data_IF_531502861352
#
_entry.id   IF_531502861352
#
_cell.length_a   1.000
_cell.length_b   1.000
_cell.length_c   1.000
_cell.angle_alpha   90.00
_cell.angle_beta   90.00
_cell.angle_gamma   90.00
#
_symmetry.space_group_name_H-M   'P 1'
#
loop_
_entity.id
_entity.type
_entity.pdbx_description
1 polymer ?
#
# COMPACT_ATOMS: atom_id res chain seq x y z
N UNK A 1 -28.75 -14.85 14.06
CA UNK A 1 -29.51 -13.41 13.54
C UNK A 1 -28.01 -12.71 14.47
N UNK A 2 -27.41 -11.98 12.95
CA UNK A 2 -26.26 -11.21 13.50
C UNK A 2 -26.79 -9.99 15.19
N UNK A 3 -26.18 -10.12 16.19
CA UNK A 3 -26.48 -9.23 17.06
C UNK A 3 -26.40 -8.01 16.74
N UNK A 4 -27.21 -7.03 17.38
CA UNK A 4 -27.73 -5.69 16.76
C UNK A 4 -26.02 -4.42 17.14
N UNK A 5 -25.49 -5.18 17.95
CA UNK A 5 -24.62 -4.79 18.09
C UNK A 5 -23.22 -5.18 17.46
N UNK A 6 -23.44 -5.91 16.37
CA UNK A 6 -22.19 -6.08 15.18
C UNK A 6 -22.44 -5.21 14.58
N UNK A 7 -23.98 -4.76 13.98
CA UNK A 7 -24.28 -3.96 12.51
C UNK A 7 -23.75 -2.67 13.18
N UNK A 8 -24.03 -1.90 13.55
CA UNK A 8 -23.53 -0.58 14.18
C UNK A 8 -21.82 0.28 13.60
N UNK A 9 -20.65 -0.95 13.93
CA UNK A 9 -19.63 -0.73 13.41
C UNK A 9 -19.18 -1.01 11.90
N UNK A 10 -20.31 -1.53 11.53
CA UNK A 10 -20.14 -1.23 10.35
C UNK A 10 -20.74 -0.21 9.48
N UNK A 11 -21.70 0.09 9.92
CA UNK A 11 -22.60 1.34 9.11
C UNK A 11 -21.96 2.35 9.57
N UNK A 12 -21.03 2.56 11.18
CA UNK A 12 -20.18 3.83 11.29
C UNK A 12 -18.83 3.71 10.06
N UNK A 13 -17.84 2.22 9.74
CA UNK A 13 -17.29 2.91 8.88
C UNK A 13 -17.61 2.99 7.41
N UNK A 14 -18.84 2.27 7.33
CA UNK A 14 -19.29 2.49 6.11
C UNK A 14 -19.79 4.19 5.72
N UNK A 15 -20.15 5.06 6.60
CA UNK A 15 -20.54 6.30 6.88
C UNK A 15 -18.79 7.15 6.52
N UNK A 16 -17.92 6.65 7.84
CA UNK A 16 -16.58 7.18 7.56
C UNK A 16 -15.70 7.21 6.34
N UNK A 17 -16.19 5.79 5.72
CA UNK A 17 -15.76 5.56 4.06
C UNK A 17 -16.47 6.21 2.99
N UNK A 18 -17.31 6.64 3.31
CA UNK A 18 -18.07 7.89 2.23
C UNK A 18 -17.91 9.00 2.31
N UNK A 19 -17.47 9.28 3.81
CA UNK A 19 -17.17 10.72 4.09
C UNK A 19 -15.94 11.50 3.76
N UNK A 20 -14.97 10.36 3.78
CA UNK A 20 -13.99 10.41 3.21
C UNK A 20 -13.22 10.04 1.83
N UNK A 21 -14.28 9.88 1.06
CA UNK A 21 -14.80 9.43 -0.51
C UNK A 21 -15.10 10.92 -0.82
N UNK A 22 -15.87 11.22 -0.18
CA UNK A 22 -16.12 13.02 -0.85
C UNK A 22 -15.58 13.53 -0.26
N UNK A 23 -14.49 13.77 0.88
CA UNK A 23 -13.48 14.48 1.41
C UNK A 23 -12.21 14.29 -0.27
N UNK A 24 -12.06 12.81 -0.23
CA UNK A 24 -10.87 13.05 -1.48
C UNK A 24 -11.51 13.63 -3.00
N UNK A 25 -12.71 13.34 -3.29
CA UNK A 25 -13.24 14.36 -4.58
C UNK A 25 -13.02 15.47 -4.39
N UNK A 26 -13.31 16.29 -3.47
CA UNK A 26 -12.64 17.63 -3.17
C UNK A 26 -11.59 18.07 -3.33
N UNK A 27 -10.92 17.04 -2.03
CA UNK A 27 -9.30 17.94 -2.38
C UNK A 27 -8.26 17.28 -3.50
N UNK A 28 -8.84 16.48 -4.64
CA UNK A 28 -8.77 16.43 -5.74
C UNK A 28 -9.23 17.45 -6.93
N UNK A 29 -9.80 18.30 -6.90
CA UNK A 29 -10.42 19.27 -7.27
C UNK A 29 -11.87 19.00 -8.55
N UNK A 30 -12.27 20.35 -8.72
CA UNK A 30 -13.05 19.80 -9.84
C UNK A 30 -12.60 20.68 -11.18
N UNK A 31 -12.70 19.92 -11.74
CA UNK A 31 -12.40 20.38 -13.59
C UNK A 31 -12.88 21.60 -13.67
N UNK A 32 -12.27 22.77 -14.05
CA UNK A 32 -13.20 24.35 -14.53
C UNK A 32 -14.20 24.66 -15.37
N UNK A 33 -13.83 23.62 -16.28
CA UNK A 33 -14.67 23.33 -17.21
C UNK A 33 -15.82 22.01 -17.56
N UNK A 34 -16.12 21.40 -16.27
CA UNK A 34 -16.99 20.43 -15.80
C UNK A 34 -17.82 20.63 -14.97
N UNK A 35 -19.15 21.15 -15.36
CA UNK A 35 -19.97 21.04 -14.40
C UNK A 35 -20.35 20.31 -13.27
N UNK A 36 -20.65 20.75 -12.14
CA UNK A 36 -19.96 20.13 -10.88
C UNK A 36 -21.32 18.73 -10.73
N UNK A 37 -22.22 19.24 -11.01
CA UNK A 37 -23.29 18.05 -11.32
C UNK A 37 -22.79 16.70 -12.39
N UNK A 38 -22.51 16.79 -13.09
CA UNK A 38 -21.70 15.92 -13.89
C UNK A 38 -20.70 15.00 -13.04
N UNK A 39 -19.37 16.10 -12.63
CA UNK A 39 -18.66 15.38 -11.57
C UNK A 39 -19.21 14.37 -10.23
N UNK A 40 -20.11 15.18 -9.63
CA UNK A 40 -20.63 14.45 -8.34
C UNK A 40 -21.51 13.34 -9.14
N UNK A 41 -22.29 13.24 -10.46
CA UNK A 41 -22.92 12.10 -10.74
C UNK A 41 -22.00 10.59 -10.94
N UNK A 42 -21.02 11.35 -11.80
CA UNK A 42 -19.95 10.36 -12.16
C UNK A 42 -18.87 9.65 -10.55
N UNK A 43 -18.89 10.73 -9.41
CA UNK A 43 -17.94 10.29 -8.36
C UNK A 43 -19.49 9.16 -7.64
N UNK A 44 -20.70 9.31 -7.70
CA UNK A 44 -21.76 8.54 -7.34
C UNK A 44 -21.73 7.53 -7.79
N UNK A 45 -21.08 6.92 -9.20
CA UNK A 45 -21.09 5.90 -10.40
C UNK A 45 -19.68 4.90 -9.39
N UNK A 46 -18.60 5.97 -9.11
CA UNK A 46 -17.72 5.16 -8.89
C UNK A 46 -17.88 4.96 -7.26
N UNK A 47 -18.37 5.90 -5.89
CA UNK A 47 -19.14 5.24 -4.99
C UNK A 47 -19.97 3.79 -5.13
N UNK A 48 -20.75 4.42 -5.91
CA UNK A 48 -21.65 3.00 -6.21
C UNK A 48 -21.04 1.39 -6.12
N UNK A 49 -19.61 1.66 -7.25
CA UNK A 49 -19.45 0.39 -7.28
C UNK A 49 -18.22 -0.11 -5.63
N UNK A 50 -17.56 0.82 -5.47
CA UNK A 50 -16.59 0.80 -4.81
C UNK A 50 -17.53 0.20 -3.24
N UNK A 51 -18.92 0.56 -3.36
CA UNK A 51 -20.38 0.04 -2.23
C UNK A 51 -20.70 -1.69 -2.52
N UNK A 52 -20.54 -1.68 -3.84
CA UNK A 52 -20.84 -3.11 -4.48
C UNK A 52 -19.86 -4.14 -3.96
N UNK A 53 -18.31 -3.43 -4.15
CA UNK A 53 -17.37 -4.27 -3.63
C UNK A 53 -17.24 -4.75 -1.90
N UNK A 54 -17.71 -3.62 -1.31
CA UNK A 54 -17.83 -3.62 0.11
C UNK A 54 -18.79 -4.69 0.55
N UNK A 55 -19.82 -4.79 -0.20
CA UNK A 55 -21.09 -5.27 -0.02
C UNK A 55 -20.87 -6.80 -0.22
N UNK A 56 -19.87 -7.09 -1.19
CA UNK A 56 -19.62 -8.77 -1.12
C UNK A 56 -18.41 -8.83 -0.72
N UNK A 57 -17.65 -8.50 0.21
CA UNK A 57 -16.41 -8.41 0.99
C UNK A 57 -17.07 -9.48 2.12
N UNK A 58 -18.26 -7.76 2.19
CA UNK A 58 -18.92 -8.02 3.56
C UNK A 58 -19.53 -9.35 3.48
N UNK A 59 -20.16 -9.91 2.57
CA UNK A 59 -21.23 -10.60 2.25
C UNK A 59 -20.26 -12.22 2.38
N UNK A 60 -19.47 -12.25 1.61
CA UNK A 60 -18.52 -13.37 1.25
C UNK A 60 -17.64 -13.65 2.70
N UNK A 61 -16.97 -12.29 3.06
CA UNK A 61 -16.07 -12.92 4.03
C UNK A 61 -16.29 -12.60 5.67
N UNK A 62 -17.08 -11.62 5.74
CA UNK A 62 -17.52 -11.17 7.34
C UNK A 62 -18.81 -11.93 7.47
N UNK A 63 -20.05 -11.88 6.54
CA UNK A 63 -21.57 -12.03 7.27
C UNK A 63 -21.85 -13.49 7.65
N UNK A 64 -22.46 -13.37 8.87
CA UNK A 64 -22.49 -14.71 9.49
C UNK A 64 -23.08 -15.50 8.79
N UNK A 65 -22.47 -17.02 8.70
CA UNK A 65 -22.72 -18.03 7.69
C UNK A 65 -24.31 -18.42 8.00
N UNK A 66 -25.30 -18.86 7.42
CA UNK A 66 -26.56 -19.52 7.44
C UNK A 66 -26.60 -20.72 8.42
N UNK A 67 -27.73 -21.05 9.33
CA UNK A 67 -27.88 -21.98 10.34
C UNK A 67 -28.32 -22.98 9.34
N UNK A 68 -27.02 -23.80 10.55
CA UNK A 68 -27.05 -25.31 9.58
C UNK A 68 -25.60 -25.84 8.57
N UNK A 69 -25.09 -24.42 8.49
CA UNK A 69 -24.11 -24.54 7.55
C UNK A 69 -22.41 -24.57 8.74
N UNK A 70 -21.89 -25.28 8.29
CA UNK A 70 -20.67 -25.61 9.21
C UNK A 70 -19.75 -24.68 8.39
N UNK A 71 -18.77 -24.19 9.33
CA UNK A 71 -17.49 -23.03 8.98
C UNK A 71 -16.70 -24.48 8.18
N UNK A 72 -15.70 -23.76 6.86
CA UNK A 72 -15.36 -24.22 6.59
C UNK A 72 -14.62 -25.34 7.08
N UNK A 73 -13.66 -26.16 6.64
CA UNK A 73 -12.26 -26.48 7.40
C UNK A 73 -11.13 -25.29 6.34
N UNK A 74 -10.09 -25.08 7.47
CA UNK A 74 -9.22 -24.56 7.00
C UNK A 74 -8.25 -24.99 6.31
N UNK A 75 -8.34 -24.62 4.93
CA UNK A 75 -7.76 -25.06 3.51
C UNK A 75 -6.17 -24.35 3.61
N UNK A 76 -5.27 -24.78 4.06
CA UNK A 76 -3.59 -24.29 4.02
C UNK A 76 -3.26 -24.34 2.43
N UNK A 77 -3.24 -23.23 1.50
CA UNK A 77 -1.98 -23.36 0.81
C UNK A 77 -0.71 -24.13 1.15
N UNK A 78 -0.40 -24.81 -0.04
CA UNK A 78 1.26 -25.58 0.56
C UNK A 78 2.31 -24.07 0.74
N UNK A 79 3.26 -24.69 1.31
CA UNK A 79 4.36 -23.21 1.48
C UNK A 79 4.59 -23.19 0.49
N UNK A 80 4.96 -23.65 -0.96
CA UNK A 80 5.34 -23.63 -2.16
C UNK A 80 4.62 -22.35 -2.92
N UNK A 81 3.37 -22.84 -2.79
CA UNK A 81 2.49 -21.70 -3.46
C UNK A 81 2.35 -20.83 -2.94
N UNK A 82 2.52 -20.39 -1.77
CA UNK A 82 2.25 -19.09 -0.83
C UNK A 82 3.59 -18.07 -1.14
N UNK A 83 4.82 -19.00 -0.87
CA UNK A 83 5.65 -18.01 -1.09
C UNK A 83 6.13 -17.72 -2.94
N UNK A 84 5.65 -18.50 -3.72
CA UNK A 84 5.20 -18.72 -5.30
C UNK A 84 4.50 -17.07 -5.27
N UNK A 85 3.77 -17.40 -4.98
CA UNK A 85 2.38 -16.45 -4.73
C UNK A 85 3.03 -14.68 -4.19
N UNK A 86 3.69 -14.90 -3.29
CA UNK A 86 4.16 -13.81 -2.40
C UNK A 86 5.42 -13.02 -3.67
N UNK A 87 5.91 -14.09 -4.23
CA UNK A 87 7.21 -13.24 -4.89
C UNK A 87 6.17 -12.62 -6.32
N UNK A 88 5.42 -13.75 -6.66
CA UNK A 88 5.14 -12.74 -8.12
C UNK A 88 4.32 -11.59 -7.95
N UNK A 89 3.47 -11.39 -6.78
CA UNK A 89 2.67 -10.32 -6.10
C UNK A 89 3.60 -9.52 -5.79
N UNK A 90 4.82 -9.53 -5.45
CA UNK A 90 5.98 -8.44 -4.67
C UNK A 90 6.20 -7.83 -6.12
N UNK A 91 6.66 -8.71 -7.16
CA UNK A 91 7.30 -8.44 -8.48
C UNK A 91 6.03 -7.26 -9.32
N UNK A 92 4.83 -7.96 -9.40
CA UNK A 92 3.82 -7.06 -9.78
C UNK A 92 3.85 -5.77 -9.28
N UNK A 93 4.41 -5.77 -8.20
CA UNK A 93 4.49 -4.21 -7.54
C UNK A 93 5.35 -3.56 -7.40
N UNK A 94 6.25 -3.99 -7.99
CA UNK A 94 7.25 -3.66 -8.16
C UNK A 94 7.50 -2.74 -9.31
N UNK A 95 7.13 -3.94 -10.55
CA UNK A 95 6.69 -3.32 -11.76
C UNK A 95 5.77 -1.76 -11.92
N UNK A 96 4.38 -1.90 -11.33
CA UNK A 96 3.81 -1.03 -11.08
C UNK A 96 4.57 -0.03 -10.50
N UNK A 97 5.49 0.29 -9.54
CA UNK A 97 6.07 1.32 -8.62
C UNK A 97 7.25 1.77 -9.77
N UNK A 98 7.84 1.03 -10.38
CA UNK A 98 8.81 1.53 -11.43
C UNK A 98 8.10 2.22 -12.79
N UNK A 99 7.08 1.56 -13.15
CA UNK A 99 6.37 1.97 -13.84
C UNK A 99 5.73 3.73 -13.67
N UNK A 100 4.77 4.00 -12.79
CA UNK A 100 4.24 4.95 -12.09
C UNK A 100 5.37 6.00 -12.07
N UNK A 101 6.56 5.85 -11.47
CA UNK A 101 7.12 6.95 -11.48
C UNK A 101 7.66 7.42 -12.87
N UNK A 102 8.39 5.98 -13.24
CA UNK A 102 8.81 6.28 -15.26
C UNK A 102 7.81 7.33 -15.79
N UNK A 103 6.50 7.08 -15.66
CA UNK A 103 5.04 7.35 -16.60
C UNK A 103 5.50 8.83 -15.99
N UNK A 104 5.39 9.56 -14.80
CA UNK A 104 5.14 10.82 -14.37
C UNK A 104 6.67 11.02 -14.87
N UNK A 105 7.72 10.89 -15.20
CA UNK A 105 9.16 11.59 -15.58
C UNK A 105 8.42 11.49 -17.41
N UNK A 106 7.85 10.91 -17.85
CA UNK A 106 7.50 11.18 -19.20
C UNK A 106 6.90 12.13 -19.46
N UNK A 107 5.17 12.17 -18.60
CA UNK A 107 4.25 13.15 -18.63
C UNK A 107 5.21 14.55 -18.39
N UNK A 108 5.94 14.98 -17.26
CA UNK A 108 6.33 15.88 -17.55
C UNK A 108 7.98 16.06 -18.50
N UNK A 109 8.38 15.12 -19.13
CA UNK A 109 9.26 15.44 -20.24
C UNK A 109 8.59 15.24 -21.36
N UNK A 110 7.82 15.24 -21.95
CA UNK A 110 7.19 14.85 -22.86
C UNK A 110 5.99 16.06 -23.39
N UNK A 111 5.29 16.60 -22.35
CA UNK A 111 4.19 17.17 -22.25
C UNK A 111 3.10 17.09 -22.86
N UNK A 112 2.89 15.33 -23.38
CA UNK A 112 1.78 14.64 -23.80
C UNK A 112 0.48 14.64 -23.20
N UNK A 113 -1.28 14.59 -23.21
CA UNK A 113 -1.75 14.52 -22.44
C UNK A 113 -2.28 13.34 -21.99
N UNK A 114 -2.61 13.05 -20.79
CA UNK A 114 -3.34 11.57 -20.52
C UNK A 114 -4.19 11.08 -21.67
N UNK A 115 -4.12 9.69 -22.19
CA UNK A 115 -4.62 8.99 -23.00
C UNK A 115 -4.70 8.86 -24.13
N UNK A 116 -3.71 9.61 -24.77
CA UNK A 116 -2.75 9.78 -26.02
C UNK A 116 -1.78 8.76 -25.50
N UNK A 117 -1.42 7.82 -24.27
CA UNK A 117 -0.33 7.60 -23.73
C UNK A 117 -0.66 6.04 -23.34
N UNK A 118 -1.75 5.37 -23.94
CA UNK A 118 -2.26 4.04 -23.96
C UNK A 118 -1.10 3.27 -23.64
N UNK A 119 0.05 3.40 -24.67
CA UNK A 119 0.70 1.72 -25.19
C UNK A 119 2.62 2.46 -25.14
N UNK A 120 1.98 3.46 -24.24
CA UNK A 120 3.68 4.25 -23.95
C UNK A 120 3.96 3.16 -22.31
N UNK A 121 5.88 2.77 -23.07
CA UNK A 121 6.31 1.97 -22.34
C UNK A 121 6.38 1.83 -21.07
N UNK A 122 6.74 2.85 -19.78
CA UNK A 122 5.81 3.15 -18.54
C UNK A 122 4.65 2.58 -18.21
N UNK A 123 3.41 2.76 -19.07
CA UNK A 123 2.18 2.13 -18.84
C UNK A 123 2.17 0.74 -19.29
N UNK A 124 2.73 0.36 -20.13
CA UNK A 124 2.72 -1.41 -20.39
C UNK A 124 3.81 -1.69 -19.41
N UNK A 125 4.39 -1.43 -18.60
CA UNK A 125 5.14 -1.64 -17.25
C UNK A 125 4.01 -1.60 -16.19
N UNK A 126 3.54 -0.80 -16.31
CA UNK A 126 2.39 -0.94 -15.36
C UNK A 126 1.46 -2.12 -15.26
N UNK A 127 1.13 -1.92 -17.12
CA UNK A 127 -0.58 -3.29 -16.78
C UNK A 127 0.79 -4.49 -16.75
N UNK A 128 2.06 -4.67 -16.96
CA UNK A 128 2.73 -5.91 -16.64
C UNK A 128 2.22 -6.31 -15.04
N UNK A 129 2.44 -5.21 -14.14
CA UNK A 129 2.02 -5.23 -13.09
C UNK A 129 0.49 -5.60 -12.39
N UNK A 130 -0.55 -4.90 -13.10
CA UNK A 130 -1.60 -5.45 -13.34
C UNK A 130 -1.85 -6.54 -13.76
N UNK A 131 -1.32 -7.08 -14.66
CA UNK A 131 -1.75 -8.72 -15.24
C UNK A 131 -1.02 -9.51 -14.47
N UNK A 132 -0.33 -9.04 -13.96
CA UNK A 132 0.43 -9.79 -12.55
C UNK A 132 -0.54 -10.20 -11.61
N UNK A 133 -1.33 -9.41 -10.82
CA UNK A 133 -2.21 -9.16 -9.86
C UNK A 133 -3.89 -10.01 -10.33
N UNK A 134 -4.08 -9.64 -11.33
CA UNK A 134 -5.38 -10.28 -11.80
C UNK A 134 -5.57 -11.95 -12.38
N UNK A 135 -3.66 -11.97 -13.05
CA UNK A 135 -3.85 -13.81 -12.88
C UNK A 135 -3.17 -14.57 -11.97
N UNK A 136 -2.64 -13.67 -10.72
CA UNK A 136 -2.53 -14.44 -9.70
C UNK A 136 -4.37 -14.32 -8.56
N UNK A 137 -5.16 -13.73 -9.07
CA UNK A 137 -7.00 -13.80 -8.52
C UNK A 137 -7.19 -14.31 -8.95
N UNK A 138 -7.26 -14.37 -10.88
CA UNK A 138 -7.61 -15.69 -11.20
C UNK A 138 -7.23 -17.02 -11.03
N UNK A 139 -5.83 -17.40 -11.16
CA UNK A 139 -5.70 -19.01 -10.27
C UNK A 139 -6.08 -18.87 -8.96
N UNK A 140 -6.24 -17.71 -8.38
CA UNK A 140 -6.83 -18.21 -6.56
C UNK A 140 -8.12 -18.68 -6.89
N UNK A 141 -8.83 -18.00 -7.94
CA UNK A 141 -10.50 -18.24 -8.08
C UNK A 141 -10.69 -19.78 -8.93
N UNK A 142 -9.83 -19.80 -9.55
CA UNK A 142 -9.62 -21.75 -10.00
C UNK A 142 -9.07 -22.21 -9.11
N UNK A 143 -8.43 -21.96 -8.11
CA UNK A 143 -7.60 -22.92 -7.50
C UNK A 143 -9.09 -23.42 -6.35
N UNK A 144 -9.91 -22.31 -5.67
CA UNK A 144 -11.02 -22.14 -4.54
C UNK A 144 -12.02 -22.96 -5.17
N UNK A 145 -12.39 -23.24 -6.56
CA UNK A 145 -13.28 -23.43 -7.19
C UNK A 145 -13.12 -25.40 -8.02
N UNK A 146 -11.59 -25.35 -7.66
CA UNK A 146 -11.29 -26.88 -7.88
C UNK A 146 -11.25 -27.73 -6.76
N UNK A 147 -10.61 -26.88 -5.54
CA UNK A 147 -9.92 -27.40 -4.24
C UNK A 147 -11.19 -27.86 -3.21
N UNK A 148 -11.71 -26.12 -2.69
CA UNK A 148 -12.90 -26.31 -2.36
C UNK A 148 -14.53 -27.15 -2.12
N UNK A 149 -14.51 -27.17 -1.37
CA UNK A 149 -16.46 -28.09 -1.32
C UNK A 149 -16.78 -26.90 -0.84
N UNK A 150 -18.30 -27.07 -0.68
CA UNK A 150 -19.49 -25.86 0.19
C UNK A 150 -20.13 -24.80 -1.00
N UNK A 151 -20.56 -24.25 -0.72
CA UNK A 151 -20.67 -21.98 -1.01
C UNK A 151 -19.80 -21.33 -1.33
N UNK A 152 -19.76 -20.90 -1.91
CA UNK A 152 -19.11 -19.12 -2.18
C UNK A 152 -18.53 -18.67 -1.32
N UNK A 153 -19.39 -18.32 0.03
CA UNK A 153 -18.75 -17.97 1.57
C UNK A 153 -18.43 -18.74 1.93
N UNK A 154 -18.50 -20.05 2.08
CA UNK A 154 -17.70 -21.07 2.92
C UNK A 154 -15.92 -21.22 2.02
N UNK A 155 -16.47 -21.22 0.57
CA UNK A 155 -15.02 -20.89 0.00
C UNK A 155 -13.41 -20.44 0.45
N UNK A 156 -14.65 -18.65 -0.13
CA UNK A 156 -13.82 -17.51 0.67
C UNK A 156 -13.44 -17.51 1.75
N UNK A 157 -13.85 -18.21 2.97
CA UNK A 157 -13.80 -18.25 4.28
C UNK A 157 -12.39 -19.47 4.58
N UNK A 158 -12.60 -20.70 3.87
CA UNK A 158 -11.76 -21.51 3.85
C UNK A 158 -10.44 -21.54 3.76
N UNK A 159 -9.85 -20.23 2.62
CA UNK A 159 -8.77 -19.19 3.42
C UNK A 159 -9.00 -17.99 2.73
N UNK A 160 -9.34 -17.08 3.62
CA UNK A 160 -9.49 -16.01 3.80
C UNK A 160 -8.46 -14.73 2.49
N UNK A 161 -7.36 -15.01 3.03
CA UNK A 161 -6.40 -14.75 1.97
C UNK A 161 -6.55 -14.49 0.45
N UNK A 162 -6.76 -15.88 0.15
CA UNK A 162 -7.24 -15.95 -1.52
C UNK A 162 -8.35 -15.81 -2.01
N UNK A 163 -9.50 -15.27 -1.00
CA UNK A 163 -10.84 -14.62 -1.13
C UNK A 163 -10.23 -13.30 -1.34
N UNK A 164 -9.30 -12.35 -0.02
CA UNK A 164 -8.54 -10.89 -0.43
C UNK A 164 -8.40 -10.69 -1.79
N UNK A 165 -7.45 -12.08 -2.33
CA UNK A 165 -6.52 -12.11 -3.58
C UNK A 165 -7.61 -11.79 -4.62
N UNK A 166 -8.64 -12.60 -4.81
CA UNK A 166 -9.69 -12.41 -5.89
C UNK A 166 -10.42 -11.13 -5.50
N UNK A 167 -10.90 -10.92 -4.14
CA UNK A 167 -11.62 -9.45 -4.19
C UNK A 167 -10.90 -8.06 -4.93
N UNK A 168 -9.35 -8.06 -4.78
CA UNK A 168 -8.94 -7.34 -4.98
C UNK A 168 -8.65 -6.65 -6.16
N UNK A 169 -7.63 -8.46 -7.00
CA UNK A 169 -7.70 -8.65 -7.94
C UNK A 169 -9.13 -8.08 -9.14
N UNK A 170 -9.97 -8.55 -9.03
CA UNK A 170 -11.61 -8.05 -9.40
C UNK A 170 -11.82 -6.71 -9.17
N UNK A 171 -11.42 -5.78 -8.50
CA UNK A 171 -11.49 -4.71 -8.10
C UNK A 171 -10.12 -3.76 -9.17
N UNK A 172 -9.25 -4.16 -9.22
CA UNK A 172 -8.18 -4.06 -9.72
C UNK A 172 -8.16 -4.13 -11.63
N UNK A 173 -9.13 -5.37 -11.66
CA UNK A 173 -9.81 -4.73 -13.00
C UNK A 173 -10.53 -4.25 -13.87
N UNK A 174 -11.50 -3.51 -12.47
CA UNK A 174 -12.56 -2.23 -12.61
C UNK A 174 -11.72 -1.54 -12.55
N UNK A 175 -10.84 -1.02 -11.72
CA UNK A 175 -9.83 0.27 -11.65
C UNK A 175 -8.90 0.61 -12.90
N UNK A 176 -8.53 -0.40 -13.42
CA UNK A 176 -7.69 0.03 -14.54
C UNK A 176 -8.77 0.84 -16.00
N UNK A 177 -9.63 0.57 -16.02
CA UNK A 177 -10.60 1.29 -17.36
C UNK A 177 -11.12 2.35 -16.49
N UNK A 178 -11.22 2.38 -14.89
CA UNK A 178 -11.93 3.40 -14.37
C UNK A 178 -10.92 4.75 -14.57
N UNK A 179 -9.68 4.92 -14.50
CA UNK A 179 -8.52 6.04 -14.74
C UNK A 179 -8.58 6.43 -16.26
N UNK A 180 -8.68 6.27 -17.15
CA UNK A 180 -8.99 6.31 -18.47
C UNK A 180 -10.23 6.77 -19.02
N UNK A 181 -11.46 6.49 -18.35
CA UNK A 181 -12.34 6.90 -18.35
C UNK A 181 -12.51 8.17 -17.59
N UNK A 182 -12.17 8.46 -16.68
CA UNK A 182 -12.20 9.36 -15.43
C UNK A 182 -11.51 10.85 -16.51
N UNK A 183 -10.18 10.43 -17.34
CA UNK A 183 -9.36 11.42 -17.26
C UNK A 183 -10.15 11.94 -19.04
N UNK A 184 -11.18 11.33 -19.49
CA UNK A 184 -12.13 11.22 -21.07
C UNK A 184 -12.94 12.13 -20.37
N UNK A 185 -13.67 11.97 -19.21
CA UNK A 185 -14.72 12.65 -18.85
C UNK A 185 -14.37 14.47 -18.46
N UNK A 186 -13.22 13.84 -17.70
CA UNK A 186 -12.60 15.19 -16.93
C UNK A 186 -11.57 16.14 -17.69
N UNK A 187 -11.00 15.78 -18.28
CA UNK A 187 -9.90 16.07 -19.01
C UNK A 187 -8.28 16.15 -18.24
N UNK A 188 -7.15 15.99 -18.49
CA UNK A 188 -6.15 15.90 -18.10
C UNK A 188 -5.88 16.28 -16.38
N UNK A 189 -5.11 14.63 -16.02
CA UNK A 189 -5.22 15.07 -14.48
C UNK A 189 -5.24 15.87 -13.39
N UNK A 190 -6.78 16.24 -12.82
CA UNK A 190 -6.50 17.43 -11.96
C UNK A 190 -5.48 17.19 -11.15
N UNK A 191 -5.38 16.11 -10.71
CA UNK A 191 -3.96 15.87 -9.47
C UNK A 191 -3.76 14.12 -9.43
N UNK A 192 -2.88 14.12 -8.74
CA UNK A 192 -2.30 12.89 -8.22
C UNK A 192 -3.83 12.41 -7.05
N UNK A 193 -4.30 13.34 -6.56
CA UNK A 193 -4.99 13.07 -6.28
C UNK A 193 -6.57 12.58 -6.53
N UNK A 194 -6.97 12.46 -7.50
CA UNK A 194 -7.93 11.85 -8.26
C UNK A 194 -8.20 10.79 -7.75
N UNK A 195 -9.99 10.55 -7.46
CA UNK A 195 -10.55 9.47 -7.35
C UNK A 195 -10.06 8.02 -7.51
N UNK A 196 -9.66 7.91 -9.04
CA UNK A 196 -9.11 6.57 -9.61
C UNK A 196 -7.56 6.48 -8.90
N UNK A 197 -6.96 7.63 -8.99
CA UNK A 197 -5.66 7.17 -8.24
C UNK A 197 -5.67 6.66 -6.67
N UNK A 198 -6.34 7.54 -5.95
CA UNK A 198 -6.32 6.91 -4.67
C UNK A 198 -6.97 5.53 -4.68
N UNK A 199 -7.88 5.06 -5.51
CA UNK A 199 -8.64 3.95 -5.14
C UNK A 199 -7.41 3.12 -5.58
N UNK A 200 -7.14 3.07 -6.61
CA UNK A 200 -5.42 2.44 -7.99
C UNK A 200 -4.35 2.19 -6.29
N UNK A 201 -4.03 3.56 -5.40
CA UNK A 201 -3.22 3.34 -4.19
C UNK A 201 -3.28 2.36 -3.44
N UNK A 202 -5.02 2.23 -2.93
CA UNK A 202 -5.35 1.79 -1.57
C UNK A 202 -5.39 -0.14 -2.52
N UNK A 203 -5.27 -0.23 -3.85
CA UNK A 203 -5.66 -1.68 -4.14
C UNK A 203 -3.79 -2.53 -3.97
N UNK A 204 -3.42 -1.59 -4.43
CA UNK A 204 -1.80 -1.70 -4.33
C UNK A 204 -1.17 -1.90 -3.03
N UNK A 205 -1.92 -1.05 -2.31
CA UNK A 205 -1.38 -1.17 -0.98
C UNK A 205 -1.73 -2.55 -0.13
N UNK A 206 -2.96 -2.84 -0.53
CA UNK A 206 -3.40 -4.27 -0.25
C UNK A 206 -3.09 -5.22 -1.02
N UNK A 207 -2.72 -5.23 -2.29
CA UNK A 207 -1.74 -6.46 -2.99
C UNK A 207 -0.58 -6.74 -2.01
N UNK A 208 0.53 -5.66 -1.72
CA UNK A 208 1.60 -5.71 -1.17
C UNK A 208 1.40 -6.19 0.28
N UNK A 209 0.13 -5.72 0.80
CA UNK A 209 0.05 -6.49 2.19
C UNK A 209 -0.50 -7.90 2.07
N UNK A 210 -1.10 -8.36 1.08
CA UNK A 210 -1.32 -9.93 1.11
C UNK A 210 0.15 -10.31 0.87
N UNK A 211 0.99 -9.50 -0.49
CA UNK A 211 1.95 -10.59 -0.37
C UNK A 211 2.97 -10.45 0.81
N UNK A 212 3.10 -9.96 1.72
CA UNK A 212 3.37 -9.97 2.57
C UNK A 212 2.94 -11.39 3.62
N UNK A 213 1.84 -11.08 3.81
CA UNK A 213 0.78 -12.05 4.71
C UNK A 213 1.21 -13.46 4.00
N UNK A 214 0.91 -13.21 2.81
CA UNK A 214 1.44 -14.88 2.01
C UNK A 214 2.92 -15.19 2.47
N UNK A 215 4.18 -14.45 2.48
CA UNK A 215 5.22 -15.31 2.55
C UNK A 215 5.54 -15.09 4.30
N UNK A 216 5.11 -14.22 4.90
CA UNK A 216 5.26 -14.17 6.19
C UNK A 216 4.87 -15.68 7.13
N UNK A 217 3.42 -16.13 6.62
CA UNK A 217 2.95 -17.16 6.51
C UNK A 217 3.73 -18.30 6.32
N UNK A 218 4.63 -18.85 6.00
CA UNK A 218 5.46 -19.37 5.78
C UNK A 218 6.99 -20.15 6.54
N UNK A 219 7.29 -18.76 7.25
CA UNK A 219 8.14 -18.54 8.38
C UNK A 219 7.60 -19.21 9.48
N UNK A 220 8.38 -19.62 10.59
CA UNK A 220 8.84 -19.78 12.29
C UNK A 220 8.83 -18.39 12.55
N UNK A 221 8.09 -18.39 13.64
CA UNK A 221 7.99 -17.35 14.76
C UNK A 221 9.47 -17.52 15.45
N UNK A 222 9.80 -16.09 15.41
CA UNK A 222 11.20 -15.80 15.55
C UNK A 222 11.09 -15.10 17.16
N UNK A 223 12.42 -14.64 17.83
CA UNK A 223 12.48 -13.92 18.91
C UNK A 223 12.74 -13.07 18.30
N UNK A 224 12.69 -11.57 19.17
CA UNK A 224 12.66 -10.26 18.78
C UNK A 224 14.48 -10.62 18.60
N UNK A 225 15.08 -9.56 17.57
CA UNK A 225 16.23 -9.69 17.29
C UNK A 225 16.29 -8.05 16.74
N UNK A 226 17.67 -7.74 16.77
CA UNK A 226 18.58 -6.59 16.20
C UNK A 226 18.57 -6.46 14.40
N UNK A 227 19.14 -5.86 14.07
CA UNK A 227 19.06 -5.21 12.07
C UNK A 227 20.38 -6.15 12.14
N UNK A 228 21.73 -6.32 12.78
CA UNK A 228 22.39 -7.09 12.73
C UNK A 228 22.22 -8.07 12.59
N UNK A 229 21.08 -9.32 12.77
CA UNK A 229 20.93 -10.22 13.24
C UNK A 229 19.91 -10.40 11.93
N UNK A 230 19.73 -9.81 10.96
CA UNK A 230 18.62 -9.69 10.00
C UNK A 230 18.57 -10.92 9.15
N UNK A 231 17.86 -12.23 8.63
CA UNK A 231 17.87 -13.23 7.78
C UNK A 231 17.71 -13.19 6.77
N UNK A 232 17.88 -13.52 5.54
CA UNK A 232 17.35 -13.75 4.16
C UNK A 232 15.99 -13.78 4.29
N UNK A 233 15.04 -14.61 5.10
CA UNK A 233 13.83 -14.42 5.28
C UNK A 233 13.03 -12.76 5.25
N UNK A 234 13.78 -12.26 5.89
CA UNK A 234 13.29 -10.87 6.53
C UNK A 234 13.16 -9.76 4.79
N UNK A 235 13.91 -10.16 4.47
CA UNK A 235 14.86 -9.39 2.88
C UNK A 235 13.45 -9.00 2.30
N UNK A 236 12.65 -9.94 1.82
CA UNK A 236 11.71 -9.73 0.67
C UNK A 236 10.50 -9.10 1.51
N UNK A 237 10.27 -9.60 3.01
CA UNK A 237 8.92 -8.45 3.59
C UNK A 237 9.70 -7.05 3.81
N UNK A 238 10.83 -6.48 3.92
CA UNK A 238 11.53 -5.45 3.85
C UNK A 238 11.47 -4.89 2.54
N UNK A 239 11.65 -5.59 1.72
CA UNK A 239 11.35 -4.67 -0.05
C UNK A 239 9.99 -5.19 -0.24
N UNK A 240 9.27 -5.68 -0.21
CA UNK A 240 7.65 -5.01 -0.04
C UNK A 240 7.33 -3.91 0.88
N UNK A 241 7.72 -3.45 1.86
CA UNK A 241 7.56 -2.68 2.79
C UNK A 241 7.87 -1.17 2.38
N UNK A 242 9.47 -1.50 1.60
CA UNK A 242 9.82 -0.20 1.22
C UNK A 242 8.99 -0.03 -0.49
N UNK A 243 8.82 -0.72 -0.92
CA UNK A 243 7.89 -0.40 -1.90
C UNK A 243 6.10 0.20 -1.89
N UNK A 244 6.13 -1.12 -0.83
CA UNK A 244 4.60 -0.05 -0.21
C UNK A 244 4.98 1.60 0.37
N UNK A 245 5.46 1.71 1.09
CA UNK A 245 6.60 3.28 1.11
C UNK A 245 6.51 4.57 -0.22
N UNK A 246 7.15 4.02 -1.05
CA UNK A 246 7.37 4.27 -2.11
C UNK A 246 6.35 4.67 -2.72
N UNK A 247 5.48 3.62 -3.24
CA UNK A 247 3.58 3.63 -3.64
C UNK A 247 2.85 4.58 -3.03
N UNK A 248 3.21 4.77 -1.66
CA UNK A 248 1.86 5.62 -0.87
C UNK A 248 3.10 7.37 -1.12
N UNK A 249 4.29 7.26 -0.68
CA UNK A 249 4.97 8.60 -0.07
C UNK A 249 5.12 9.27 -2.11
N UNK A 250 5.31 8.40 -3.08
CA UNK A 250 4.95 9.15 -4.36
C UNK A 250 4.00 10.03 -4.57
N UNK A 251 2.68 9.13 -4.36
CA UNK A 251 1.61 9.38 -4.71
C UNK A 251 0.91 10.38 -4.11
N UNK A 252 1.13 10.28 -2.90
CA UNK A 252 0.30 11.11 -1.80
C UNK A 252 0.88 12.42 -1.77
N UNK A 253 2.42 12.35 -1.96
CA UNK A 253 3.48 13.68 -1.62
C UNK A 253 3.56 14.37 -2.99
N UNK A 254 3.77 13.67 -4.46
CA UNK A 254 3.92 14.29 -5.52
C UNK A 254 3.72 15.83 -5.60
N UNK A 255 2.43 16.37 -5.24
CA UNK A 255 2.52 17.78 -5.43
C UNK A 255 3.06 18.63 -4.21
N UNK A 256 3.30 18.50 -3.46
CA UNK A 256 4.18 19.05 -2.37
C UNK A 256 5.86 19.30 -3.17
N UNK A 257 6.58 17.52 -3.38
CA UNK A 257 7.41 17.62 -4.48
C UNK A 257 7.49 18.71 -5.43
N UNK A 258 6.30 18.84 -6.78
CA UNK A 258 6.70 20.03 -7.58
C UNK A 258 6.59 21.16 -6.96
N UNK A 259 5.71 21.61 -6.25
CA UNK A 259 6.18 22.79 -5.38
C UNK A 259 7.35 23.13 -5.48
N UNK A 260 8.33 22.44 -4.45
CA UNK A 260 9.88 22.59 -4.47
C UNK A 260 10.46 22.98 -5.86
N UNK A 261 10.01 22.47 -7.10
CA UNK A 261 11.29 22.74 -7.71
C UNK A 261 10.44 23.89 -8.38
N UNK A 262 9.19 24.38 -8.11
CA UNK A 262 8.65 25.69 -8.61
C UNK A 262 7.98 25.31 -9.85
N UNK A 263 7.79 23.99 -10.27
CA UNK A 263 6.60 23.92 -11.32
C UNK A 263 5.45 24.55 -11.08
N UNK A 264 4.92 24.89 -12.27
CA UNK A 264 3.26 25.67 -11.56
C UNK A 264 2.27 24.68 -11.64
N UNK A 265 2.49 24.38 -9.97
CA UNK A 265 0.88 23.79 -9.50
C UNK A 265 -0.20 24.55 -9.86
N UNK A 266 -1.19 24.18 -10.56
CA UNK A 266 -2.69 24.60 -10.94
C UNK A 266 -3.14 25.38 -9.65
N UNK A 267 -3.77 26.64 -9.81
CA UNK A 267 -4.35 27.31 -8.56
C UNK A 267 -5.50 26.23 -8.07
N UNK A 268 -5.95 25.22 -8.33
CA UNK A 268 -7.00 24.02 -8.41
C UNK A 268 -5.93 23.67 -7.12
N UNK A 269 -4.67 23.34 -7.08
CA UNK A 269 -4.02 22.28 -6.27
C UNK A 269 -3.84 23.05 -4.77
N UNK A 270 -3.22 24.57 -4.78
CA UNK A 270 -3.75 25.03 -3.97
C UNK A 270 -4.38 24.90 -2.86
N UNK A 271 -5.66 23.85 -2.94
CA UNK A 271 -6.50 24.33 -2.19
C UNK A 271 -6.57 23.14 -1.40
N UNK A 272 -5.61 22.50 -1.30
CA UNK A 272 -4.97 20.99 -0.09
C UNK A 272 -5.12 21.84 0.95
N UNK A 273 -5.61 20.92 2.23
CA UNK A 273 -4.96 21.90 3.55
C UNK A 273 -3.37 21.53 3.74
N UNK A 274 -3.18 22.41 4.43
CA UNK A 274 -1.41 21.72 4.84
C UNK A 274 -1.22 20.95 5.75
N UNK A 275 -1.57 20.70 6.48
CA UNK A 275 -2.00 19.36 7.57
C UNK A 275 -1.97 17.82 6.80
N UNK A 276 -2.51 18.12 6.00
CA UNK A 276 -2.50 16.74 4.80
C UNK A 276 -1.09 16.03 4.71
N UNK A 277 0.04 16.93 4.21
CA UNK A 277 1.74 16.43 3.80
C UNK A 277 1.48 15.95 5.04
N UNK A 278 1.37 16.39 6.58
CA UNK A 278 1.95 15.84 7.53
C UNK A 278 1.18 14.66 8.03
N UNK A 279 0.03 14.72 8.21
CA UNK A 279 -0.76 13.99 8.22
C UNK A 279 -0.49 12.27 7.34
N UNK A 280 0.08 12.47 5.91
CA UNK A 280 0.12 10.98 4.65
C UNK A 280 1.12 10.65 5.82
N UNK A 281 2.60 11.71 5.79
CA UNK A 281 3.64 11.18 5.93
C UNK A 281 3.77 10.38 7.42
N UNK A 282 2.81 11.01 8.19
CA UNK A 282 2.65 10.37 9.65
C UNK A 282 2.45 9.24 9.39
N UNK A 283 0.91 9.10 9.02
CA UNK A 283 0.15 7.47 8.10
C UNK A 283 1.04 6.53 7.87
N UNK A 284 1.64 7.03 6.72
CA UNK A 284 2.92 5.86 5.86
C UNK A 284 3.72 5.22 6.72
N UNK A 285 4.59 6.46 7.71
CA UNK A 285 5.92 5.51 8.42
C UNK A 285 5.23 4.71 9.71
N UNK A 286 4.11 5.99 10.57
CA UNK A 286 3.22 4.63 11.23
C UNK A 286 3.04 3.28 11.35
N UNK A 287 2.40 3.49 9.79
CA UNK A 287 1.77 1.95 9.25
C UNK A 287 2.84 1.45 8.52
N UNK A 288 3.36 1.14 7.47
CA UNK A 288 4.85 0.77 7.02
C UNK A 288 6.17 -0.01 8.20
N UNK A 289 6.47 1.67 9.45
CA UNK A 289 7.25 1.16 10.13
C UNK A 289 6.90 0.03 11.63
N UNK A 290 5.64 -0.36 12.29
CA UNK A 290 4.74 -0.94 12.61
C UNK A 290 5.07 -2.09 12.09
N UNK A 291 4.05 -2.21 11.15
CA UNK A 291 4.12 -3.51 9.85
C UNK A 291 5.42 -4.15 10.23
N UNK A 292 6.22 -3.69 9.46
CA UNK A 292 7.73 -3.90 9.62
C UNK A 292 8.21 -4.33 10.96
N UNK A 293 8.71 -3.87 12.26
CA UNK A 293 9.55 -4.28 13.32
C UNK A 293 8.01 -5.43 13.63
N UNK A 294 7.04 -5.48 13.67
CA UNK A 294 6.39 -6.56 14.20
C UNK A 294 6.32 -7.62 13.52
N UNK A 295 6.26 -7.94 12.16
CA UNK A 295 6.00 -9.16 11.35
C UNK A 295 7.49 -9.26 11.69
N UNK A 296 8.62 -9.14 10.85
CA UNK A 296 10.03 -9.65 11.00
C UNK A 296 10.53 -9.92 12.59
N UNK A 297 9.96 -9.08 13.80
CA UNK A 297 10.08 -8.75 15.36
C UNK A 297 11.87 -8.38 15.31
N UNK A 298 12.01 -7.81 14.20
CA UNK A 298 13.66 -6.68 14.26
C UNK A 298 13.38 -5.47 14.85
N UNK A 299 14.01 -5.26 15.69
CA UNK A 299 14.24 -3.77 16.02
C UNK A 299 15.16 -3.15 14.79
N UNK A 300 15.01 -2.12 13.80
CA UNK A 300 16.22 -1.84 12.87
C UNK A 300 14.82 -1.98 11.59
N UNK A 301 14.08 -2.88 11.80
CA UNK A 301 13.28 -2.77 10.48
C UNK A 301 12.66 -2.09 9.62
N UNK A 302 11.68 -1.25 10.57
CA UNK A 302 11.42 -0.01 10.44
C UNK A 302 12.28 1.22 9.37
N UNK A 303 13.72 1.43 10.11
CA UNK A 303 14.30 2.02 9.12
C UNK A 303 15.09 1.35 8.13
N UNK A 304 15.35 0.13 8.38
CA UNK A 304 15.88 -0.36 7.22
C UNK A 304 14.80 -0.66 5.68
N UNK A 305 13.76 -0.48 6.16
CA UNK A 305 12.68 -0.35 4.85
C UNK A 305 12.40 0.91 4.42
N UNK A 306 12.57 2.02 5.61
CA UNK A 306 12.84 3.29 5.18
C UNK A 306 14.12 3.69 4.14
N UNK A 307 15.41 3.25 4.59
CA UNK A 307 16.73 3.13 3.98
C UNK A 307 16.45 2.93 2.58
N UNK A 308 15.64 1.51 2.48
CA UNK A 308 15.61 0.20 1.12
C UNK A 308 14.67 1.64 0.40
N UNK A 309 13.41 2.02 0.40
CA UNK A 309 13.08 3.01 -0.48
C UNK A 309 13.44 4.11 -0.47
N UNK A 310 14.25 4.87 -0.04
CA UNK A 310 15.10 5.87 0.26
C UNK A 310 16.03 5.75 -0.79
N UNK A 311 16.71 4.69 -1.16
CA UNK A 311 18.04 4.33 -1.84
C UNK A 311 16.97 3.96 -3.46
N UNK A 312 16.25 3.01 -3.32
CA UNK A 312 15.32 2.88 -4.26
C UNK A 312 14.77 3.94 -5.61
N UNK A 313 14.21 5.08 -4.33
CA UNK A 313 14.22 6.39 -5.26
C UNK A 313 15.72 7.07 -5.68
N UNK A 314 16.26 7.27 -4.98
CA UNK A 314 17.67 7.52 -5.78
C UNK A 314 18.09 7.12 -6.81
N UNK A 315 17.95 5.56 -6.52
CA UNK A 315 18.31 5.20 -8.05
C UNK A 315 17.38 5.25 -9.12
N UNK A 316 16.02 5.05 -8.88
CA UNK A 316 15.04 5.64 -9.77
C UNK A 316 15.38 6.91 -10.82
N UNK A 317 15.32 7.78 -9.79
CA UNK A 317 16.08 9.19 -9.77
C UNK A 317 17.09 9.79 -11.02
N UNK A 318 17.93 8.53 -10.29
CA UNK A 318 19.39 8.70 -11.58
C UNK A 318 18.99 7.72 -12.83
N UNK A 319 18.11 6.47 -13.01
CA UNK A 319 18.02 5.55 -13.81
C UNK A 319 17.24 6.43 -14.87
N UNK A 320 16.24 7.22 -14.59
CA UNK A 320 15.31 8.43 -15.71
C UNK A 320 15.99 9.61 -16.08
N UNK A 321 17.22 9.81 -15.39
CA UNK A 321 17.73 11.45 -15.22
C UNK A 321 16.13 12.20 -14.92
N UNK A 322 15.48 12.40 -13.87
CA UNK A 322 14.37 12.89 -13.65
C UNK A 322 15.02 13.54 -12.24
N UNK A 323 16.15 14.70 -12.55
CA UNK A 323 15.79 15.76 -11.62
C UNK A 323 14.62 16.69 -10.89
N UNK A 324 13.84 16.73 -11.96
CA UNK A 324 12.81 16.93 -11.13
C UNK A 324 11.94 16.33 -10.18
N UNK A 325 12.26 15.23 -9.80
CA UNK A 325 11.63 14.41 -8.97
C UNK A 325 12.37 14.74 -7.53
N UNK A 326 11.72 14.66 -6.07
CA UNK A 326 12.68 15.13 -4.70
C UNK A 326 12.63 13.87 -4.11
N UNK A 327 13.62 14.05 -3.31
CA UNK A 327 13.84 12.97 -2.00
C UNK A 327 13.29 13.50 -0.63
N UNK A 328 12.54 14.63 -0.25
CA UNK A 328 12.33 15.37 0.39
C UNK A 328 11.35 14.30 1.75
N UNK A 329 10.51 13.54 1.25
CA UNK A 329 9.47 12.73 1.88
C UNK A 329 10.08 11.56 2.18
N UNK A 330 11.41 10.99 1.49
CA UNK A 330 12.04 9.42 2.68
C UNK A 330 12.57 10.06 3.17
N UNK A 331 13.51 11.42 2.75
CA UNK A 331 14.25 11.93 4.08
C UNK A 331 13.84 11.90 5.58
N UNK A 332 12.74 13.02 5.70
CA UNK A 332 11.57 12.97 6.69
C UNK A 332 11.11 12.07 7.16
N UNK A 333 10.75 10.78 6.49
CA UNK A 333 10.15 9.67 6.91
C UNK A 333 11.79 9.09 7.86
N UNK A 334 12.09 9.10 7.70
CA UNK A 334 13.77 8.39 8.87
C UNK A 334 13.33 8.51 10.06
N UNK A 335 13.69 10.08 10.73
CA UNK A 335 13.87 9.98 11.83
C UNK A 335 12.61 9.75 12.91
N UNK A 336 11.10 9.69 12.21
CA UNK A 336 10.00 8.54 12.97
C UNK A 336 10.37 7.07 12.45
N UNK A 337 10.59 6.66 11.69
CA UNK A 337 11.10 5.03 11.59
C UNK A 337 11.86 4.96 12.25
N UNK A 338 13.45 5.92 13.04
CA UNK A 338 14.50 5.40 13.91
C UNK A 338 13.49 5.09 15.22
N UNK A 339 12.84 6.52 15.84
CA UNK A 339 12.18 6.15 16.77
C UNK A 339 11.23 4.88 16.82
N UNK A 340 10.69 4.50 16.00
CA UNK A 340 9.85 3.63 16.30
C UNK A 340 10.80 2.36 16.43
N UNK A 341 12.13 2.08 15.72
CA UNK A 341 13.21 1.10 16.09
C UNK A 341 13.71 0.81 17.30
N UNK A 342 13.78 2.17 18.01
CA UNK A 342 14.53 2.92 19.38
C UNK A 342 13.48 1.96 20.34
N UNK A 343 12.04 2.50 20.25
CA UNK A 343 11.03 1.96 20.95
C UNK A 343 10.96 0.35 20.77
N UNK A 344 11.27 -0.01 19.86
CA UNK A 344 10.55 -1.70 19.72
C UNK A 344 12.16 -2.21 20.73
N UNK A 345 12.84 -2.04 20.14
CA UNK A 345 14.36 -2.28 20.93
C UNK A 345 14.21 -1.78 22.47
N UNK A 346 14.02 -1.12 22.98
CA UNK A 346 13.49 -1.13 24.33
C UNK A 346 12.34 -1.74 24.83
N UNK A 347 11.31 -1.70 24.25
CA UNK A 347 10.45 -2.55 25.06
C UNK A 347 10.54 -3.94 24.84
N UNK A 348 11.60 -4.25 23.77
CA UNK A 348 11.73 -6.12 23.83
C UNK A 348 12.73 -6.55 24.61
N UNK A 349 14.28 -5.64 24.32
CA UNK A 349 15.22 -6.12 24.74
C UNK A 349 15.55 -5.63 26.32
N UNK A 350 15.07 -4.54 26.05
CA UNK A 350 15.03 -4.02 27.97
C UNK A 350 13.96 -4.25 28.76
N UNK A 351 13.41 -3.90 28.43
CA UNK A 351 11.43 -4.37 29.01
C UNK A 351 11.00 -5.70 28.82
N UNK A 352 11.67 -6.77 28.03
CA UNK A 352 11.24 -8.05 27.95
C UNK A 352 9.70 -8.22 27.97
N UNK A 353 8.87 -7.28 26.77
CA UNK A 353 8.27 -7.11 26.27
C UNK A 353 7.10 -7.04 25.05
N UNK A 354 6.40 -7.17 24.26
CA UNK A 354 5.71 -6.96 23.56
C UNK A 354 5.77 -5.37 23.04
N UNK A 355 6.01 -4.39 21.85
CA UNK A 355 6.20 -2.92 21.91
C UNK A 355 4.80 -2.99 21.26
N UNK A 356 3.74 -1.72 22.33
CA UNK A 356 2.76 -1.55 22.37
C UNK A 356 2.59 -0.62 21.40
N UNK A 357 1.13 -0.60 20.57
CA UNK A 357 1.09 0.84 19.34
C UNK A 357 0.89 1.65 20.28
N UNK A 358 0.66 1.86 21.65
CA UNK A 358 0.23 3.64 22.18
C UNK A 358 2.26 3.90 22.27
N UNK A 359 2.88 3.37 22.93
CA UNK A 359 4.39 3.72 22.84
C UNK A 359 5.19 3.41 21.74
N UNK A 360 4.73 3.20 20.76
CA UNK A 360 4.92 3.50 19.12
C UNK A 360 4.42 4.93 18.75
N UNK A 361 3.05 5.01 18.81
CA UNK A 361 2.59 6.06 18.38
C UNK A 361 3.06 7.49 19.13
N UNK A 362 3.57 7.08 20.26
CA UNK A 362 4.36 8.16 20.82
C UNK A 362 5.39 8.44 20.35
N UNK A 363 6.32 7.65 20.17
CA UNK A 363 7.34 7.51 19.76
C UNK A 363 7.50 8.09 17.97
N UNK A 364 6.16 7.90 17.22
CA UNK A 364 6.17 8.66 16.28
C UNK A 364 5.61 10.11 16.52
N UNK A 365 5.28 10.64 17.21
CA UNK A 365 4.38 11.78 17.28
C UNK A 365 5.78 12.62 18.00
N UNK A 366 6.37 12.38 18.76
CA UNK A 366 7.86 12.78 19.57
C UNK A 366 8.56 12.91 18.24
N UNK A 367 8.81 12.17 17.53
CA UNK A 367 9.23 12.42 16.26
C UNK A 367 9.28 13.42 15.12
N UNK A 368 8.37 13.15 14.96
CA UNK A 368 7.58 14.01 13.55
C UNK A 368 7.22 15.54 14.68
N UNK A 369 7.64 16.07 15.34
CA UNK A 369 8.03 17.20 16.14
C UNK A 369 8.95 17.32 15.77
N UNK A 370 10.18 16.92 16.33
CA UNK A 370 11.10 17.32 16.23
C UNK A 370 11.63 17.08 14.81
N UNK A 371 10.95 16.58 13.48
CA UNK A 371 11.14 17.02 12.71
C UNK A 371 10.30 17.92 11.53
N UNK A 372 9.97 18.66 12.60
CA UNK A 372 9.36 19.81 12.16
C UNK A 372 10.16 20.88 11.32
N UNK A 373 11.25 21.33 11.51
CA UNK A 373 12.23 21.90 11.47
C UNK A 373 12.54 21.52 10.11
N UNK A 374 13.32 20.50 10.11
CA UNK A 374 13.15 19.18 8.44
C UNK A 374 12.49 19.33 7.62
N UNK A 375 11.01 19.32 8.01
CA UNK A 375 9.85 19.79 7.16
C UNK A 375 9.72 21.11 6.46
N UNK A 376 9.96 21.77 7.36
CA UNK A 376 10.14 23.44 6.74
C UNK A 376 11.11 24.03 5.95
N UNK A 377 12.10 23.28 6.34
CA UNK A 377 13.37 23.41 5.32
C UNK A 377 13.37 22.74 3.88
N UNK A 378 12.29 21.61 3.83
CA UNK A 378 12.45 20.70 2.53
C UNK A 378 10.95 21.38 2.18
N UNK A 379 10.15 21.54 2.52
CA UNK A 379 8.52 22.20 2.17
C UNK A 379 8.58 23.45 2.13
N UNK A 380 8.58 24.37 1.65
CA UNK A 380 7.90 25.85 1.76
C UNK A 380 6.79 26.15 2.51
N UNK A 381 5.70 25.12 2.75
CA UNK A 381 4.52 25.06 2.51
C UNK A 381 3.81 24.85 4.01
N UNK A 382 4.31 24.15 5.64
CA UNK A 382 3.57 24.29 6.16
C UNK A 382 3.85 24.91 7.18
N UNK A 383 2.68 26.12 7.52
CA UNK A 383 2.37 26.99 8.96
C UNK A 383 2.33 25.91 10.29
N UNK A 384 3.39 25.18 11.06
CA UNK A 384 3.32 23.94 11.43
C UNK A 384 2.86 24.63 12.84
N UNK A 385 2.76 25.90 12.99
CA UNK A 385 2.32 26.57 13.91
C UNK A 385 0.61 26.09 14.47
N UNK A 386 0.21 25.58 13.54
CA UNK A 386 -1.03 25.56 13.34
C UNK A 386 -1.74 24.08 14.15
N UNK A 387 -2.61 24.25 15.34
CA UNK A 387 -3.33 23.41 16.17
C UNK A 387 -3.82 22.30 15.02
N UNK A 388 -4.58 22.39 13.89
CA UNK A 388 -4.77 20.96 13.45
C UNK A 388 -3.45 20.35 12.32
N UNK A 389 -2.41 21.20 12.15
CA UNK A 389 -0.93 20.22 12.16
C UNK A 389 -0.55 19.80 13.38
N UNK A 390 -0.72 19.70 14.27
CA UNK A 390 -0.66 18.69 15.40
C UNK A 390 -1.18 17.98 15.55
N UNK A 391 -3.26 18.10 15.69
CA UNK A 391 -3.91 17.21 15.61
C UNK A 391 -3.96 15.90 14.58
N UNK A 392 -3.84 15.91 13.10
CA UNK A 392 -3.88 15.36 12.20
C UNK A 392 -2.47 14.73 12.45
N UNK A 393 -0.94 15.03 12.89
CA UNK A 393 -0.23 14.62 13.31
C UNK A 393 -0.44 12.95 14.76
N UNK A 394 -1.21 13.43 15.96
CA UNK A 394 -1.70 12.41 16.95
C UNK A 394 -2.57 11.88 16.40
N UNK A 395 -3.89 12.27 15.70
CA UNK A 395 -4.74 11.41 14.87
C UNK A 395 -4.12 10.30 14.12
N UNK A 396 -3.55 10.62 13.29
CA UNK A 396 -3.17 9.56 12.33
C UNK A 396 -1.37 8.60 12.83
N UNK A 397 -0.71 8.83 13.89
CA UNK A 397 0.00 8.23 14.36
C UNK A 397 -0.60 7.23 15.40
N UNK A 398 -1.84 7.38 16.06
CA UNK A 398 -1.96 7.12 16.69
C UNK A 398 -3.08 6.09 16.30
N UNK A 399 -3.90 6.67 15.34
CA UNK A 399 -5.08 5.29 14.47
C UNK A 399 -3.80 4.88 13.68
N UNK A 400 -3.14 5.27 13.06
CA UNK A 400 -2.14 4.23 11.84
C UNK A 400 -1.48 2.93 12.79
N UNK A 401 -1.07 3.27 14.09
CA UNK A 401 0.11 2.55 14.58
C UNK A 401 -0.62 1.90 15.30
N UNK A 402 -2.36 1.86 15.79
CA UNK A 402 -3.05 0.43 16.27
C UNK A 402 -3.87 0.09 15.35
N UNK A 403 -3.93 0.50 13.73
CA UNK A 403 -4.49 -0.29 12.70
C UNK A 403 -3.44 -1.18 12.16
N UNK A 404 -1.60 -0.88 12.10
CA UNK A 404 -0.65 -1.65 11.76
C UNK A 404 -0.48 -2.90 12.74
N UNK A 405 -0.50 -2.57 14.08
CA UNK A 405 -0.58 -3.44 14.86
C UNK A 405 -1.66 -4.37 14.96
N UNK A 406 -2.79 -4.40 14.89
CA UNK A 406 -3.74 -5.15 14.40
C UNK A 406 -3.55 -6.21 13.38
N UNK A 407 -3.32 -5.49 12.32
CA UNK A 407 -2.60 -6.21 11.06
C UNK A 407 -1.22 -7.33 11.41
N UNK A 408 -0.79 -6.48 11.99
CA UNK A 408 0.40 -7.97 12.02
C UNK A 408 -0.23 -8.73 13.04
N UNK A 409 -0.27 -8.60 13.84
CA UNK A 409 -1.22 -9.59 15.13
C UNK A 409 -1.77 -10.57 14.53
N UNK A 410 -2.68 -10.09 13.36
CA UNK A 410 -3.31 -10.96 12.40
C UNK A 410 -2.39 -11.90 11.16
N UNK A 411 -1.58 -11.47 11.02
CA UNK A 411 -0.45 -12.25 9.74
C UNK A 411 0.24 -13.35 10.51
N UNK A 412 0.43 -12.66 11.78
CA UNK A 412 1.68 -13.62 13.34
C UNK A 412 0.13 -14.45 13.06
N UNK A 413 -0.62 -14.46 13.93
CA UNK A 413 -1.81 -16.00 14.00
C UNK A 413 -2.04 -16.84 13.23
N UNK A 414 -1.97 -15.94 11.49
CA UNK A 414 -2.24 -17.24 10.61
C UNK A 414 -1.23 -17.52 10.18
N UNK A 415 0.09 -17.20 10.48
CA UNK A 415 1.05 -17.70 10.31
C UNK A 415 1.57 -19.18 11.32
N UNK A 416 1.12 -18.81 12.80
CA UNK A 416 0.91 -20.05 13.94
C UNK A 416 0.17 -21.10 13.05
N UNK A 417 -1.42 -20.60 12.74
CA UNK A 417 -2.00 -21.34 12.37
C UNK A 417 -1.23 -22.42 10.86
N UNK A 418 -0.76 -21.81 10.17
CA UNK A 418 -0.32 -22.40 9.70
C UNK A 418 0.45 -23.46 9.18
N UNK A 419 1.69 -23.39 10.49
CA UNK A 419 2.84 -23.86 10.51
C UNK A 419 2.45 -24.71 11.49
N UNK A 420 1.07 -25.05 12.35
CA UNK A 420 0.82 -26.23 12.96
C UNK A 420 0.02 -27.41 12.12
N UNK A 421 -0.70 -26.55 11.09
CA UNK A 421 -1.38 -27.37 10.23
C UNK A 421 -0.30 -28.26 9.43
N UNK A 422 1.00 -27.80 9.30
CA UNK A 422 1.80 -28.69 8.25
C UNK A 422 3.17 -29.02 8.81
N UNK A 423 2.64 -30.91 9.28
CA UNK A 423 3.22 -31.73 9.98
C UNK A 423 5.14 -31.51 9.14
N UNK A 424 5.02 -31.64 7.87
CA UNK A 424 6.23 -32.19 7.53
C UNK A 424 6.86 -30.86 6.33
N UNK A 425 8.27 -29.97 6.93
CA UNK A 425 8.82 -29.38 7.20
C UNK A 425 9.42 -29.18 5.91
N UNK A 426 9.36 -28.43 4.34
CA UNK A 426 10.33 -28.83 3.62
C UNK A 426 10.68 -26.96 3.59
N UNK A 427 11.76 -26.63 3.94
CA UNK A 427 12.55 -25.16 3.99
C UNK A 427 12.67 -24.93 2.24
N UNK A 428 12.11 -24.54 1.35
CA UNK A 428 12.54 -23.81 0.09
C UNK A 428 13.50 -23.33 0.59
N UNK A 429 14.97 -23.06 0.26
CA UNK A 429 16.01 -22.28 -0.11
C UNK A 429 15.43 -21.14 -0.86
N UNK A 430 15.91 -20.29 0.30
CA UNK A 430 16.05 -18.83 0.15
C UNK A 430 16.46 -18.17 -1.46
N UNK A 431 17.72 -18.84 -1.98
CA UNK A 431 18.33 -18.84 -3.13
C UNK A 431 17.66 -18.92 -4.05
N UNK A 432 16.59 -19.31 -4.40
CA UNK A 432 15.94 -19.56 -5.86
C UNK A 432 15.22 -17.98 -5.71
N UNK A 433 14.91 -17.49 -4.77
CA UNK A 433 14.13 -16.05 -4.52
C UNK A 433 15.00 -14.94 -5.01
N UNK A 434 16.12 -15.17 -4.65
CA UNK A 434 17.25 -14.29 -4.83
C UNK A 434 17.68 -14.07 -6.77
N UNK A 435 17.99 -15.63 -6.98
CA UNK A 435 17.85 -15.41 -8.84
C UNK A 435 16.87 -15.06 -9.23
N UNK A 436 15.60 -15.57 -9.28
CA UNK A 436 14.30 -14.54 -9.51
C UNK A 436 14.23 -13.21 -9.62
N UNK A 437 14.47 -12.76 -8.28
CA UNK A 437 14.45 -11.25 -7.77
C UNK A 437 15.39 -10.45 -8.86
N UNK A 438 16.24 -11.52 -9.15
CA UNK A 438 17.70 -10.66 -9.78
C UNK A 438 17.56 -10.74 -11.55
N UNK A 439 16.88 -11.58 -11.94
CA UNK A 439 16.39 -11.85 -13.81
C UNK A 439 15.22 -10.81 -13.95
N UNK A 440 14.15 -10.42 -12.80
CA UNK A 440 13.35 -9.79 -12.80
C UNK A 440 13.78 -8.17 -12.76
N UNK A 441 14.88 -7.59 -12.09
CA UNK A 441 15.43 -6.35 -11.81
C UNK A 441 16.18 -6.44 -13.40
N UNK A 442 17.18 -7.52 -13.79
CA UNK A 442 17.59 -7.50 -15.06
C UNK A 442 16.55 -6.79 -16.42
N UNK A 443 15.47 -7.45 -16.35
CA UNK A 443 14.25 -7.66 -17.17
C UNK A 443 13.84 -6.13 -17.27
N UNK A 444 13.15 -5.26 -16.18
CA UNK A 444 12.87 -4.18 -15.63
C UNK A 444 14.34 -2.87 -16.48
N UNK A 445 15.41 -3.16 -16.06
CA UNK A 445 16.60 -2.38 -16.46
C UNK A 445 16.76 -2.47 -18.07
N UNK A 446 16.56 -3.76 -18.73
CA UNK A 446 16.71 -3.85 -20.11
C UNK A 446 15.78 -3.29 -20.46
N UNK A 447 13.87 -3.32 -20.36
CA UNK A 447 12.79 -3.03 -21.12
C UNK A 447 12.78 -1.44 -20.43
N UNK A 448 13.42 -0.49 -19.46
CA UNK A 448 13.63 0.78 -19.69
C UNK A 448 14.35 1.40 -20.54
N UNK A 449 16.04 0.28 -20.66
CA UNK A 449 16.94 0.95 -21.37
C UNK A 449 16.62 1.22 -22.79
N UNK A 450 15.66 0.05 -23.24
CA UNK A 450 15.25 0.11 -24.82
C UNK A 450 13.94 0.42 -24.94
N UNK A 451 13.60 1.22 -23.87
CA UNK A 451 12.34 1.97 -24.85
C UNK A 451 12.96 3.41 -25.52
N UNK A 452 12.33 3.85 -26.46
CA UNK A 452 12.18 4.75 -27.18
C UNK A 452 11.63 5.51 -26.40
N UNK A 453 11.72 6.87 -26.79
CA UNK A 453 10.83 8.21 -26.77
C UNK A 453 9.23 7.86 -27.17
N UNK A 454 8.24 8.74 -26.90
CA UNK A 454 6.97 8.58 -27.82
C UNK A 454 7.64 9.41 -28.78
N UNK A 455 6.42 8.93 -30.13
CA UNK A 455 6.74 9.60 -31.13
C UNK A 455 6.20 10.90 -31.68
#
# INVERSE_FOLDING_TARGET
MSTQSQRLPWIIAGAAGVGLFVAFAIWGGIPADVSAGAFWAQSAIFLLVICAFVIAFWHLLVRPLAPGLRQPQKQALTFRAREFLALILAFGGFATIVGGLWDEVWHRSYGIPFGEDLLWRPHLLIYFGFATFSACGFWALLYLNRHLRGNFQQRFRANTMVGLLIMNAAFLLYALPADPVWHLIFGEDITPWSVPHLILLISFVVTQLLALDLHVSTWKRHEWHVIFKLRLDDSLSLLILAAMQMLWLQLMLIDWDAAIIGLTVSPSDMYRPEWLLAANLTACVAFAGVVATRVTRCAGAATAAGLLALVSRLILIRLFDAEMLQVAAWLAALLPLIAIDIWAYYSSAIRKREPSWRGTAIAVIAAMVLNAPLMRSLYQLPNTDDLTYAAAIIATAGGMSWFANQLADAMLRQREATVSATSKRQSIKPIVSFGILAAFLAFIIIFIATASPPI
#
